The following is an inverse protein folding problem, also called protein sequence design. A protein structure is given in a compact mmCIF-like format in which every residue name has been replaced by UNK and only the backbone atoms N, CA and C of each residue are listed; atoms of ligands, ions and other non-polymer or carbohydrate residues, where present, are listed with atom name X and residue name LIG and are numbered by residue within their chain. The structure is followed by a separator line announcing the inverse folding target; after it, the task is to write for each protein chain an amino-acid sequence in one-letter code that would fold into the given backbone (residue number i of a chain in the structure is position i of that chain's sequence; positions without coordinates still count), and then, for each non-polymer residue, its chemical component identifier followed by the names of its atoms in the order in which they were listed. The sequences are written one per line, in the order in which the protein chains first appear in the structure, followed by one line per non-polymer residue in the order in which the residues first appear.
data_IF_760721963345
#
_entry.id   IF_760721963345
#
_cell.length_a   1.000
_cell.length_b   1.000
_cell.length_c   1.000
_cell.angle_alpha   90.00
_cell.angle_beta   90.00
_cell.angle_gamma   90.00
#
_symmetry.space_group_name_H-M   'P 1'
#
loop_
_entity.id
_entity.type
_entity.pdbx_description
1 polymer ?
#
# COMPACT_ATOMS: atom_id res chain seq x y z
N UNK A 1 -12.12 -1.83 57.10
CA UNK A 1 -11.12 -2.68 56.42
C UNK A 1 -11.20 -2.13 54.73
N UNK A 2 -11.79 -0.98 53.89
CA UNK A 2 -12.51 -1.16 52.95
C UNK A 2 -11.96 0.02 51.95
N UNK A 3 -11.87 1.36 53.11
CA UNK A 3 -11.40 2.37 52.05
C UNK A 3 -9.60 1.79 51.56
N UNK A 4 -9.27 1.31 52.37
CA UNK A 4 -7.64 1.28 51.83
C UNK A 4 -7.47 0.79 50.73
N UNK A 5 -8.03 -0.42 50.44
CA UNK A 5 -7.92 -1.33 48.59
C UNK A 5 -8.05 -0.39 47.72
N UNK A 6 -9.24 0.81 47.19
CA UNK A 6 -9.77 1.33 46.47
C UNK A 6 -8.66 2.49 46.17
N UNK A 7 -7.76 3.04 47.04
CA UNK A 7 -6.71 4.05 46.70
C UNK A 7 -5.38 2.93 46.15
N UNK A 8 -5.51 1.79 46.58
CA UNK A 8 -4.14 0.92 46.29
C UNK A 8 -4.51 0.33 44.26
N UNK A 9 -5.61 0.16 44.11
CA UNK A 9 -6.16 0.24 42.66
C UNK A 9 -6.24 1.03 41.62
N UNK A 10 -6.53 2.61 42.69
CA UNK A 10 -6.39 3.96 41.90
C UNK A 10 -4.40 4.00 41.74
N UNK A 11 -4.07 3.93 42.39
CA UNK A 11 -2.19 4.35 42.38
C UNK A 11 -2.31 3.23 40.99
N UNK A 12 -2.32 1.82 41.34
CA UNK A 12 -1.91 0.92 40.02
C UNK A 12 -2.24 1.56 38.44
N UNK A 13 -3.42 1.89 38.49
CA UNK A 13 -4.25 2.28 36.91
C UNK A 13 -3.33 3.68 36.95
N UNK A 14 -3.23 4.42 37.17
CA UNK A 14 -1.79 5.62 37.43
C UNK A 14 -1.14 5.36 36.84
N UNK A 15 -0.23 4.20 37.57
CA UNK A 15 1.22 3.93 37.49
C UNK A 15 1.05 3.23 35.79
N UNK A 16 0.54 2.40 35.20
CA UNK A 16 0.01 1.96 34.35
C UNK A 16 -0.43 2.93 32.80
N UNK A 17 -0.96 3.54 32.95
CA UNK A 17 -1.15 4.55 31.86
C UNK A 17 -0.24 5.68 31.49
N UNK A 18 1.23 5.40 32.10
CA UNK A 18 2.73 6.23 31.61
C UNK A 18 3.06 5.88 30.73
N UNK A 19 2.71 4.70 29.97
CA UNK A 19 3.73 4.07 28.83
C UNK A 19 2.67 4.43 27.80
N UNK A 20 2.10 5.71 27.14
CA UNK A 20 2.29 6.10 25.89
C UNK A 20 3.07 7.09 25.26
N UNK A 21 4.36 6.35 24.99
CA UNK A 21 5.24 7.41 24.23
C UNK A 21 4.40 7.74 22.69
N UNK A 22 4.41 9.29 22.86
CA UNK A 22 3.89 9.85 21.73
C UNK A 22 4.91 9.45 20.66
N UNK A 23 4.11 9.45 19.91
CA UNK A 23 4.72 8.87 18.67
C UNK A 23 5.45 10.17 17.49
N UNK A 24 6.88 10.59 18.05
CA UNK A 24 7.53 11.69 17.23
C UNK A 24 6.46 12.45 15.74
N UNK A 25 6.04 13.24 16.35
CA UNK A 25 5.71 13.73 14.58
C UNK A 25 6.51 14.20 13.13
N UNK A 26 7.81 13.59 13.56
CA UNK A 26 8.64 13.78 12.23
C UNK A 26 8.67 12.45 11.74
N UNK A 27 8.50 11.45 12.10
CA UNK A 27 8.92 9.90 11.79
C UNK A 27 7.73 9.55 11.31
N UNK A 28 8.36 9.26 10.17
CA UNK A 28 7.00 7.84 8.79
C UNK A 28 6.93 6.79 9.35
N UNK A 29 6.17 6.43 9.99
CA UNK A 29 5.83 5.13 10.46
C UNK A 29 5.97 3.94 9.24
N UNK A 30 7.45 3.27 9.45
CA UNK A 30 7.47 1.24 9.04
C UNK A 30 7.18 0.77 10.06
N UNK A 31 5.93 0.13 9.91
CA UNK A 31 5.58 -0.54 10.95
C UNK A 31 5.01 -1.67 9.93
N UNK A 32 5.42 -3.18 10.29
CA UNK A 32 4.76 -3.96 9.67
C UNK A 32 3.50 -4.31 9.90
N UNK A 33 2.65 -4.61 8.97
CA UNK A 33 1.18 -5.39 9.13
C UNK A 33 0.35 -5.38 10.08
N UNK A 34 -0.23 -4.19 10.60
CA UNK A 34 -1.00 -3.25 11.55
C UNK A 34 -2.45 -4.29 11.77
N UNK A 35 -2.90 -3.85 12.45
CA UNK A 35 -4.35 -4.64 12.38
C UNK A 35 -5.48 -3.87 11.39
N UNK A 36 -6.13 -4.32 11.16
CA UNK A 36 -6.95 -3.69 9.80
C UNK A 36 -7.26 -2.04 10.14
N UNK A 37 -8.03 -1.87 11.31
CA UNK A 37 -8.25 -0.53 11.77
C UNK A 37 -7.07 0.54 12.73
N UNK A 38 -5.77 -0.15 12.73
CA UNK A 38 -4.58 0.73 13.08
C UNK A 38 -4.00 0.55 11.46
N UNK A 39 -3.78 0.19 10.74
CA UNK A 39 -3.59 0.51 9.44
C UNK A 39 -4.07 1.34 8.53
N UNK A 40 -5.71 1.30 8.73
CA UNK A 40 -6.31 2.57 8.25
C UNK A 40 -5.84 3.74 8.94
N UNK A 41 -5.70 3.95 10.02
CA UNK A 41 -5.36 4.99 11.41
C UNK A 41 -3.90 6.07 10.76
N UNK A 42 -3.07 5.25 10.59
CA UNK A 42 -1.53 5.24 10.29
C UNK A 42 -1.64 5.67 9.20
N UNK A 43 -2.05 5.40 8.00
CA UNK A 43 -2.57 5.57 6.65
C UNK A 43 -2.87 6.96 6.52
N UNK A 44 -4.21 7.26 7.53
CA UNK A 44 -4.63 8.65 7.53
C UNK A 44 -3.67 9.84 8.48
N UNK A 45 -2.48 9.13 8.91
CA UNK A 45 -2.08 10.16 9.79
C UNK A 45 -0.41 10.13 8.51
N UNK A 46 -0.10 9.38 8.01
CA UNK A 46 0.61 10.01 6.75
C UNK A 46 -0.02 11.18 5.80
N UNK A 47 -1.41 10.52 5.04
CA UNK A 47 -2.49 12.20 4.12
C UNK A 47 -2.35 13.27 4.79
N UNK A 48 -2.56 13.21 6.32
CA UNK A 48 -2.45 14.41 7.28
C UNK A 48 -0.86 15.20 7.38
N UNK A 49 0.15 14.42 7.89
CA UNK A 49 1.65 14.74 7.86
C UNK A 49 1.88 15.57 6.50
N UNK A 50 2.09 14.63 5.30
CA UNK A 50 1.56 15.27 4.13
C UNK A 50 1.16 16.40 3.57
N UNK A 51 -0.26 16.97 3.99
CA UNK A 51 -1.00 18.23 3.63
C UNK A 51 0.07 18.98 4.49
N UNK A 52 0.21 19.23 6.06
CA UNK A 52 1.18 19.62 6.71
C UNK A 52 2.26 20.20 5.85
N UNK A 53 3.23 19.37 5.46
CA UNK A 53 4.71 19.38 4.97
C UNK A 53 4.75 20.08 3.36
N UNK A 54 3.51 19.70 2.97
CA UNK A 54 3.35 20.51 1.40
C UNK A 54 2.79 21.63 1.34
N UNK A 55 1.95 22.22 2.59
CA UNK A 55 1.77 23.67 3.06
C UNK A 55 2.25 24.72 2.61
N UNK A 56 2.04 25.44 1.67
CA UNK A 56 2.74 26.32 0.55
C UNK A 56 3.80 25.80 -0.76
N UNK A 57 4.05 24.70 -0.40
CA UNK A 57 4.90 23.94 -2.01
C UNK A 57 4.09 23.50 -2.66
N UNK A 58 2.81 22.39 -2.53
CA UNK A 58 2.02 21.91 -2.97
C UNK A 58 0.86 22.86 -2.72
N UNK A 59 -0.48 23.51 -3.77
CA UNK A 59 -1.12 23.91 -3.63
C UNK A 59 -2.79 23.37 -4.43
N UNK A 60 -3.79 23.55 -3.96
CA UNK A 60 -4.84 23.60 -4.82
C UNK A 60 -5.03 21.69 -5.12
N UNK A 61 -5.72 21.28 -6.42
CA UNK A 61 -5.71 19.89 -6.95
C UNK A 61 -4.42 18.93 -7.03
N UNK A 62 -3.09 19.85 -6.81
CA UNK A 62 -1.74 18.58 -6.85
C UNK A 62 -1.52 18.21 -5.77
N UNK A 63 -2.23 18.60 -4.58
CA UNK A 63 -2.30 17.44 -3.11
C UNK A 63 -2.55 16.59 -3.18
N UNK A 64 -2.35 15.60 -2.84
CA UNK A 64 -2.57 14.15 -2.95
C UNK A 64 -3.87 13.71 -1.13
N UNK A 65 -5.15 13.65 -1.79
CA UNK A 65 -5.90 13.74 -0.32
C UNK A 65 -6.68 12.43 -0.32
N UNK A 66 -7.59 12.14 0.71
CA UNK A 66 -8.42 10.44 0.59
C UNK A 66 -8.88 10.55 -0.60
N UNK A 67 -9.47 11.66 -1.33
CA UNK A 67 -10.03 11.14 -2.61
C UNK A 67 -9.22 10.68 -3.92
N UNK A 68 -7.97 10.67 -3.37
CA UNK A 68 -6.90 9.84 -4.77
C UNK A 68 -7.29 11.05 -5.91
N UNK A 69 -7.10 11.94 -5.91
CA UNK A 69 -7.53 13.08 -7.18
C UNK A 69 -6.25 13.55 -6.65
N UNK A 70 -5.66 13.69 -7.99
CA UNK A 70 -4.43 14.77 -7.73
C UNK A 70 -4.73 15.10 -9.82
N UNK A 71 -4.68 16.52 -9.85
CA UNK A 71 -4.92 16.93 -11.29
C UNK A 71 -3.51 18.32 -10.96
N UNK A 72 -3.05 18.14 -12.45
CA UNK A 72 -1.51 18.65 -12.61
C UNK A 72 -1.75 19.09 -14.08
N UNK A 73 -1.77 20.35 -14.49
CA UNK A 73 -2.08 20.11 -15.95
C UNK A 73 -0.51 20.79 -16.80
N UNK A 74 -0.74 20.59 -17.93
CA UNK A 74 0.81 19.92 -18.53
C UNK A 74 1.66 21.28 -18.36
N UNK A 75 1.38 22.37 -18.07
CA UNK A 75 2.49 23.74 -18.21
C UNK A 75 2.66 23.65 -16.42
N UNK A 76 2.07 22.87 -15.61
CA UNK A 76 2.54 23.18 -14.24
C UNK A 76 3.23 21.73 -14.09
N UNK A 77 3.28 20.38 -14.94
CA UNK A 77 3.93 19.45 -14.87
C UNK A 77 5.58 19.43 -14.85
N UNK A 78 6.07 20.31 -15.20
CA UNK A 78 7.55 20.77 -14.91
C UNK A 78 7.59 21.12 -13.57
N UNK A 79 7.24 21.89 -12.92
CA UNK A 79 7.22 22.27 -11.78
C UNK A 79 7.11 21.71 -10.55
N UNK A 80 5.89 20.51 -10.80
CA UNK A 80 5.69 19.36 -9.80
C UNK A 80 6.47 18.36 -9.86
N UNK A 81 7.35 17.89 -11.05
CA UNK A 81 8.27 16.75 -11.33
C UNK A 81 9.70 17.17 -11.26
N UNK A 82 9.85 19.05 -10.69
CA UNK A 82 11.50 19.12 -10.35
C UNK A 82 11.83 18.02 -9.01
N UNK A 83 13.04 18.11 -8.75
CA UNK A 83 13.38 17.24 -7.77
C UNK A 83 13.21 17.72 -6.60
N UNK A 84 12.54 17.10 -5.16
CA UNK A 84 12.05 17.55 -4.43
C UNK A 84 10.50 18.30 -4.03
N UNK A 85 10.34 18.17 -5.63
CA UNK A 85 8.84 18.89 -5.86
C UNK A 85 7.77 17.90 -5.07
N UNK A 86 6.39 18.53 -5.75
CA UNK A 86 5.31 18.10 -5.24
C UNK A 86 5.00 16.37 -5.95
N UNK A 87 5.70 16.06 -7.03
CA UNK A 87 6.20 14.89 -7.64
C UNK A 87 6.65 13.96 -6.46
N UNK A 88 7.63 14.46 -6.14
CA UNK A 88 8.65 13.54 -5.39
C UNK A 88 8.20 13.38 -4.03
N UNK A 89 7.58 14.24 -3.15
CA UNK A 89 6.69 14.39 -1.76
C UNK A 89 5.51 13.18 -1.89
N UNK A 90 4.68 13.62 -2.97
CA UNK A 90 3.92 12.70 -2.83
C UNK A 90 3.83 11.26 -2.69
N UNK A 91 4.43 10.44 -3.81
CA UNK A 91 5.93 9.17 -3.97
C UNK A 91 6.09 9.15 -2.28
N UNK A 92 6.68 9.72 -1.77
CA UNK A 92 7.30 9.39 -0.21
C UNK A 92 5.70 9.08 0.49
N UNK A 93 4.68 9.57 0.02
CA UNK A 93 3.37 9.81 1.08
C UNK A 93 2.89 8.05 0.61
N UNK A 94 2.78 7.77 -0.92
CA UNK A 94 2.13 6.93 -0.92
C UNK A 94 3.11 5.78 -0.68
N UNK A 95 4.47 5.83 -0.20
CA UNK A 95 5.08 4.52 0.03
C UNK A 95 4.95 4.58 1.54
N UNK A 96 5.02 5.77 1.74
CA UNK A 96 4.25 5.71 3.81
C UNK A 96 3.31 4.78 3.67
N UNK A 97 2.41 5.11 3.57
CA UNK A 97 1.00 4.58 2.99
C UNK A 97 0.61 3.03 2.96
N UNK A 98 1.82 2.93 1.75
CA UNK A 98 2.42 1.10 1.76
C UNK A 98 2.51 0.49 2.51
N UNK A 99 3.69 1.39 3.59
CA UNK A 99 4.03 0.16 4.53
C UNK A 99 3.08 -0.40 5.84
N UNK A 100 2.25 0.66 5.75
CA UNK A 100 1.39 0.94 6.80
C UNK A 100 -0.16 -0.23 6.82
N UNK A 101 -0.27 -0.04 5.29
CA UNK A 101 -1.87 -0.96 4.39
C UNK A 101 -1.65 -0.69 3.04
N UNK A 102 -0.88 -1.96 2.83
CA UNK A 102 -0.25 -2.65 1.25
C UNK A 102 -1.81 -2.61 0.17
N UNK A 103 -3.17 -2.50 1.11
CA UNK A 103 -4.37 -2.78 0.47
C UNK A 103 -5.48 -1.79 0.94
N UNK A 104 -4.58 -0.31 0.44
CA UNK A 104 -4.95 0.71 0.95
C UNK A 104 -5.86 1.16 -0.72
N UNK A 105 -7.34 2.03 -0.62
CA UNK A 105 -7.59 2.34 -1.91
C UNK A 105 -7.78 3.88 -1.58
N UNK A 106 -7.90 4.40 -2.53
CA UNK A 106 -8.72 5.66 -2.41
C UNK A 106 -10.30 6.02 -2.42
N UNK A 107 -10.99 7.02 -2.05
CA UNK A 107 -12.50 7.07 -2.37
C UNK A 107 -12.57 6.89 -3.79
N UNK A 108 -11.52 7.71 -4.90
CA UNK A 108 -11.84 7.10 -6.47
C UNK A 108 -11.79 5.73 -6.92
N UNK A 109 -11.28 4.33 -6.01
CA UNK A 109 -11.19 3.00 -5.73
C UNK A 109 -9.58 3.35 -6.64
N UNK A 110 -9.06 4.06 -6.47
CA UNK A 110 -7.62 3.87 -7.09
C UNK A 110 -7.07 3.18 -6.01
N UNK A 111 -5.77 2.50 -6.34
CA UNK A 111 -4.63 2.09 -5.75
C UNK A 111 -3.52 3.17 -6.00
N UNK A 112 -2.57 2.94 -4.53
CA UNK A 112 -1.27 3.65 -4.52
C UNK A 112 -0.72 3.25 -5.84
N UNK A 113 -0.44 2.00 -6.30
CA UNK A 113 0.42 2.13 -7.78
C UNK A 113 -0.43 2.79 -9.00
N UNK A 114 -1.55 2.84 -8.63
CA UNK A 114 -2.13 3.62 -9.97
C UNK A 114 -1.53 5.08 -9.80
N UNK A 115 -2.01 5.73 -8.96
CA UNK A 115 -1.64 7.21 -8.66
C UNK A 115 -0.03 7.17 -8.96
N UNK A 116 0.88 6.37 -8.40
CA UNK A 116 2.53 6.43 -8.54
C UNK A 116 2.56 6.39 -9.78
N UNK A 117 1.74 5.44 -10.44
CA UNK A 117 2.79 4.63 -12.46
C UNK A 117 1.76 6.44 -12.86
N UNK A 118 0.84 7.06 -12.69
CA UNK A 118 0.16 8.40 -12.98
C UNK A 118 1.42 9.69 -12.93
N UNK A 119 2.02 9.81 -11.75
CA UNK A 119 2.48 10.76 -12.14
C UNK A 119 4.16 9.98 -12.40
N UNK A 120 4.24 9.04 -12.55
CA UNK A 120 5.95 9.06 -13.28
C UNK A 120 5.54 8.80 -14.55
N UNK A 121 4.51 8.69 -14.86
CA UNK A 121 4.17 8.90 -16.79
C UNK A 121 4.19 10.36 -17.38
N UNK A 122 3.02 11.61 -15.98
CA UNK A 122 3.28 12.78 -16.25
C UNK A 122 4.79 13.51 -15.98
N UNK A 123 5.31 13.08 -14.97
CA UNK A 123 6.90 13.34 -14.98
C UNK A 123 8.17 13.12 -16.04
N UNK A 124 7.42 11.94 -16.60
CA UNK A 124 8.43 10.99 -17.31
C UNK A 124 8.48 12.11 -19.08
N UNK A 125 7.44 12.36 -19.28
CA UNK A 125 6.55 12.78 -20.42
C UNK A 125 6.67 14.60 -20.21
N UNK A 126 6.65 15.33 -19.32
CA UNK A 126 6.03 16.54 -18.94
C UNK A 126 4.72 16.99 -19.37
N UNK A 127 3.55 15.72 -19.24
CA UNK A 127 2.48 15.71 -19.64
C UNK A 127 1.51 16.26 -18.48
N UNK A 128 -0.20 15.73 -18.78
CA UNK A 128 -1.11 16.27 -18.01
C UNK A 128 -0.92 15.15 -17.13
N UNK A 129 -1.19 15.56 -15.92
CA UNK A 129 -1.46 14.27 -14.58
C UNK A 129 -2.47 14.61 -14.13
N UNK A 130 -3.81 13.16 -14.21
CA UNK A 130 -5.16 13.22 -13.56
C UNK A 130 -5.23 11.99 -12.99
N UNK A 131 -5.87 11.65 -12.17
CA UNK A 131 -6.16 10.71 -11.26
C UNK A 131 -7.91 10.88 -10.66
N UNK A 132 -8.83 11.67 -11.36
CA UNK A 132 -9.45 12.36 -10.50
C UNK A 132 -10.87 11.49 -11.52
N UNK A 133 -10.57 10.96 -12.66
CA UNK A 133 -11.70 9.88 -13.72
C UNK A 133 -10.84 8.51 -13.19
N UNK A 134 -10.24 8.30 -12.28
CA UNK A 134 -9.75 6.80 -12.44
C UNK A 134 -11.18 5.47 -12.15
N UNK A 135 -11.48 5.34 -14.01
CA UNK A 135 -12.55 4.23 -13.80
C UNK A 135 -11.70 2.84 -13.34
N UNK A 136 -11.62 2.29 -12.54
CA UNK A 136 -11.91 0.36 -12.13
C UNK A 136 -11.94 -0.16 -12.78
N UNK A 137 -11.13 -0.36 -14.06
CA UNK A 137 -11.43 -1.85 -14.64
C UNK A 137 -10.93 -2.72 -13.91
N UNK A 138 -12.54 -3.63 -13.75
CA UNK A 138 -11.80 -4.72 -13.40
C UNK A 138 -11.48 -5.90 -14.12
N UNK A 139 -10.31 -5.66 -14.86
CA UNK A 139 -9.02 -6.65 -15.54
C UNK A 139 -8.54 -7.19 -13.80
N UNK A 140 -8.90 -8.84 -14.21
CA UNK A 140 -7.96 -9.24 -13.61
C UNK A 140 -7.20 -9.73 -13.72
N UNK A 141 -5.83 -8.72 -12.79
CA UNK A 141 -4.57 -9.09 -13.06
C UNK A 141 -4.00 -10.69 -12.70
N UNK A 142 -3.70 -11.04 -14.27
CA UNK A 142 -3.11 -12.45 -14.33
C UNK A 142 -1.68 -12.37 -13.59
N UNK A 143 -1.56 -12.46 -12.57
CA UNK A 143 0.06 -12.73 -12.36
C UNK A 143 0.38 -13.80 -13.08
N UNK A 144 1.38 -13.86 -13.86
CA UNK A 144 1.69 -14.62 -15.01
C UNK A 144 3.16 -15.54 -14.09
N UNK A 145 2.50 -15.90 -12.81
CA UNK A 145 2.90 -17.37 -12.62
C UNK A 145 3.86 -18.17 -13.64
N UNK A 146 4.71 -17.71 -14.04
CA UNK A 146 5.88 -18.69 -15.24
C UNK A 146 6.16 -20.01 -13.61
N UNK A 147 4.97 -20.98 -13.85
CA UNK A 147 5.63 -22.24 -12.97
C UNK A 147 5.93 -22.74 -13.92
N UNK A 148 7.54 -22.87 -13.65
CA UNK A 148 8.14 -24.28 -15.02
C UNK A 148 7.96 -25.46 -14.34
N UNK A 149 6.87 -25.95 -14.87
CA UNK A 149 6.40 -27.27 -14.83
C UNK A 149 7.82 -27.70 -15.72
N UNK A 150 8.98 -28.07 -14.46
CA UNK A 150 9.49 -29.18 -15.18
C UNK A 150 8.83 -30.56 -15.02
N UNK A 151 8.38 -30.93 -16.40
CA UNK A 151 8.04 -32.47 -16.36
C UNK A 151 9.43 -33.43 -15.54
N UNK A 152 8.95 -33.66 -14.66
CA UNK A 152 10.05 -34.71 -13.94
C UNK A 152 9.65 -36.42 -14.58
N UNK A 153 10.64 -36.85 -15.85
CA UNK A 153 10.14 -37.55 -16.88
C UNK A 153 10.48 -38.80 -15.47
N UNK A 154 9.56 -39.22 -14.69
CA UNK A 154 9.76 -40.54 -13.43
C UNK A 154 9.17 -41.84 -14.38
N UNK A 155 9.89 -42.02 -15.10
CA UNK A 155 9.76 -43.38 -15.99
C UNK A 155 8.11 -44.24 -15.13
N UNK A 156 7.00 -44.27 -16.38
CA UNK A 156 5.69 -45.08 -16.27
C UNK A 156 6.25 -46.41 -16.78
N UNK A 157 6.01 -47.07 -15.74
CA UNK A 157 6.35 -48.56 -16.07
C UNK A 157 4.99 -48.99 -16.12
N UNK A 158 5.13 -49.58 -17.43
CA UNK A 158 4.00 -50.22 -18.33
C UNK A 158 3.88 -51.48 -17.83
N UNK A 159 3.23 -52.10 -17.17
CA UNK A 159 2.75 -53.30 -16.86
C UNK A 159 1.79 -53.68 -17.98
N UNK A 160 2.50 -54.40 -18.96
CA UNK A 160 1.01 -54.98 -20.00
C UNK A 160 1.35 -56.19 -19.65
N UNK A 161 -0.30 -56.76 -19.24
CA UNK A 161 -0.85 -57.90 -18.91
C UNK A 161 -1.31 -58.25 -20.71
N UNK A 162 -0.41 -58.78 -21.48
CA UNK A 162 -0.80 -59.23 -22.76
C UNK A 162 -0.49 -61.39 -22.09
N UNK A 163 -1.80 -61.61 -22.19
CA UNK A 163 -1.96 -62.92 -22.08
C UNK A 163 -1.77 -63.50 -23.17
N UNK A 164 -0.40 -64.43 -23.84
CA UNK A 164 -0.21 -64.71 -24.94
C UNK A 164 -0.52 -66.43 -24.69
N UNK A 165 -1.32 -66.89 -25.90
CA UNK A 165 -2.37 -68.47 -25.72
C UNK A 165 -1.31 -69.41 -25.07
N UNK A 166 -1.28 -70.21 -24.60
CA UNK A 166 -0.64 -71.54 -24.62
C UNK A 166 -1.18 -72.57 -25.66
N UNK A 167 0.19 -73.16 -26.29
CA UNK A 167 0.03 -74.36 -27.93
C UNK A 167 0.88 -74.82 -27.04
N UNK A 168 -0.17 -75.99 -26.49
CA UNK A 168 1.00 -77.38 -26.30
C UNK A 168 1.03 -78.26 -27.46
N UNK A 169 1.52 -78.69 -27.82
CA UNK A 169 2.23 -80.12 -28.97
C UNK A 169 2.35 -81.16 -28.37
#
# INVERSE_FOLDING_TARGET
MEHRSVWLLMGILLALGRHAAAPNKTDIPHHVTLSPFWGWRSAAECLLTYQIRSEGVCTGKKVLTLSGAIVVEESEAKEYCNPGGCGDRTKDVLDCIHSVKRDFHFTNKAKLNVVSDAINNGCTNFSEISTANYTSSNAIKLCSLSLSLSLNRSRLLLLSMAMVPFIII
#
